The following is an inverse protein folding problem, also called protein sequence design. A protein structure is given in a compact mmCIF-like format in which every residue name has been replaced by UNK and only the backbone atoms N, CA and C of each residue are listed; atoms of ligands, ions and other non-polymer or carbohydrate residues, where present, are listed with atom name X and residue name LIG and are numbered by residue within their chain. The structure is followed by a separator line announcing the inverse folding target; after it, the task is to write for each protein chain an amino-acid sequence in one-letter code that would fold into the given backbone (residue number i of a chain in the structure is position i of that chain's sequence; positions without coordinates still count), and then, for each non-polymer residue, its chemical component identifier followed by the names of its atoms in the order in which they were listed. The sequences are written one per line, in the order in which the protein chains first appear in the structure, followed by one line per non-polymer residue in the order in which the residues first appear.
data_IF_649126592991
#
_entry.id   IF_649126592991
#
_cell.length_a   1.000
_cell.length_b   1.000
_cell.length_c   1.000
_cell.angle_alpha   90.00
_cell.angle_beta   90.00
_cell.angle_gamma   90.00
#
_symmetry.space_group_name_H-M   'P 1'
#
loop_
_entity.id
_entity.type
_entity.pdbx_description
1 polymer ?
#
# COMPACT_ATOMS: atom_id res chain seq x y z
N UNK A 1 45.98 50.61 -21.01
CA UNK A 1 45.32 49.74 -21.80
C UNK A 1 46.28 49.04 -20.95
N UNK A 2 44.97 47.66 -20.52
CA UNK A 2 43.80 47.39 -20.63
C UNK A 2 43.55 47.33 -18.65
N UNK A 3 42.13 47.43 -18.32
CA UNK A 3 41.65 47.03 -17.39
C UNK A 3 41.14 45.52 -17.27
N UNK A 4 40.84 44.11 -16.58
CA UNK A 4 39.38 43.60 -16.60
C UNK A 4 39.56 43.08 -15.35
N UNK A 5 39.83 42.64 -13.75
CA UNK A 5 38.05 42.75 -13.25
C UNK A 5 37.79 40.67 -13.65
N UNK A 6 37.67 40.54 -12.68
CA UNK A 6 36.62 39.84 -11.87
C UNK A 6 36.34 38.47 -10.74
N UNK A 7 35.79 38.68 -9.43
CA UNK A 7 35.79 37.84 -8.61
C UNK A 7 35.56 36.51 -8.56
N UNK A 8 36.29 35.77 -7.76
CA UNK A 8 35.52 34.25 -7.34
C UNK A 8 33.88 34.36 -7.11
N UNK A 9 32.81 33.98 -7.68
CA UNK A 9 32.25 32.90 -7.04
C UNK A 9 31.91 31.47 -7.23
N UNK A 10 32.53 31.13 -6.24
CA UNK A 10 32.00 29.60 -5.77
C UNK A 10 30.56 29.61 -5.33
N UNK A 11 30.05 28.93 -6.37
CA UNK A 11 28.36 28.86 -6.16
C UNK A 11 28.01 27.51 -5.57
N UNK A 12 28.39 27.21 -4.29
CA UNK A 12 28.58 26.05 -3.48
C UNK A 12 26.46 26.33 -3.27
N UNK A 13 25.97 25.37 -4.27
CA UNK A 13 24.85 24.59 -4.04
C UNK A 13 24.38 24.10 -3.44
N UNK A 14 23.43 24.24 -1.99
CA UNK A 14 23.15 23.63 -1.04
C UNK A 14 21.75 22.83 -1.21
N UNK A 15 22.58 21.61 -1.70
CA UNK A 15 21.48 20.82 -1.95
C UNK A 15 20.79 20.26 -0.73
N UNK A 16 19.91 21.07 -0.12
CA UNK A 16 19.15 20.24 0.92
C UNK A 16 18.15 19.19 0.15
N UNK A 17 18.05 18.14 0.75
CA UNK A 17 17.90 16.60 0.66
C UNK A 17 16.64 16.57 1.33
N UNK A 18 15.09 17.47 0.79
CA UNK A 18 14.11 16.77 1.35
C UNK A 18 13.85 15.44 1.33
N UNK A 19 14.24 14.50 2.96
CA UNK A 19 14.18 13.43 2.57
C UNK A 19 12.63 13.05 2.61
N UNK A 20 12.37 12.52 1.70
CA UNK A 20 10.88 11.90 1.18
C UNK A 20 10.26 10.72 1.72
N UNK A 21 9.91 10.64 2.98
CA UNK A 21 9.06 9.63 3.55
C UNK A 21 8.62 8.98 2.81
N UNK A 22 8.84 8.02 2.38
CA UNK A 22 7.68 6.86 1.41
C UNK A 22 7.41 5.62 2.39
N UNK A 23 6.05 6.28 2.31
CA UNK A 23 5.22 4.98 2.96
C UNK A 23 5.18 3.39 2.34
N UNK A 24 5.66 2.77 2.56
CA UNK A 24 5.67 1.10 1.58
C UNK A 24 5.27 0.31 2.45
N UNK A 25 4.12 -0.28 1.82
CA UNK A 25 3.23 -1.70 2.02
C UNK A 25 3.93 -3.36 2.07
N UNK A 26 4.05 -4.08 2.58
CA UNK A 26 4.73 -5.01 2.77
C UNK A 26 3.99 -6.15 2.69
N UNK A 27 4.32 -7.76 3.02
CA UNK A 27 4.21 -8.75 2.61
C UNK A 27 2.68 -8.77 3.23
N UNK A 28 1.53 -9.95 2.14
CA UNK A 28 0.27 -9.82 2.77
C UNK A 28 0.26 -11.05 3.80
N UNK A 29 -0.42 -11.00 4.92
CA UNK A 29 -0.30 -12.34 5.70
C UNK A 29 -1.82 -12.95 5.53
N UNK A 30 -2.28 -14.27 5.23
CA UNK A 30 -3.41 -14.52 5.07
C UNK A 30 -4.24 -15.17 6.72
N UNK A 31 -4.82 -14.33 6.91
CA UNK A 31 -5.52 -15.23 7.94
C UNK A 31 -6.67 -15.80 8.16
N UNK A 32 -7.48 -16.19 7.38
CA UNK A 32 -8.72 -16.89 6.39
C UNK A 32 -8.43 -17.98 6.14
N UNK A 33 -9.39 -19.26 5.72
CA UNK A 33 -8.95 -20.07 4.74
C UNK A 33 -10.57 -20.08 4.01
N UNK A 34 -10.63 -21.27 3.04
CA UNK A 34 -11.66 -21.61 2.10
C UNK A 34 -12.96 -21.47 2.69
N UNK A 35 -13.91 -20.77 1.76
CA UNK A 35 -15.59 -20.88 2.83
C UNK A 35 -15.12 -20.28 3.82
N UNK A 36 -14.19 -19.27 4.03
CA UNK A 36 -14.81 -18.23 5.07
C UNK A 36 -14.50 -16.71 4.61
N UNK A 37 -15.02 -16.03 5.27
CA UNK A 37 -14.71 -14.73 5.18
C UNK A 37 -13.14 -14.00 5.22
N UNK A 38 -13.21 -13.53 3.99
CA UNK A 38 -11.50 -12.96 3.63
C UNK A 38 -11.51 -12.51 4.88
N UNK A 39 -9.78 -12.69 5.58
CA UNK A 39 -9.24 -11.98 6.49
C UNK A 39 -7.74 -12.02 6.54
N UNK A 40 -7.55 -10.70 5.87
CA UNK A 40 -5.83 -10.87 6.27
C UNK A 40 -4.93 -9.31 6.66
N UNK A 41 -4.06 -9.41 6.52
CA UNK A 41 -2.51 -8.60 7.24
C UNK A 41 -1.81 -7.62 5.96
N UNK A 42 -1.86 -6.89 6.25
CA UNK A 42 -0.65 -6.03 5.14
C UNK A 42 0.47 -5.19 6.07
N UNK A 43 1.48 -5.74 6.71
CA UNK A 43 2.56 -4.70 7.26
C UNK A 43 2.48 -2.94 6.62
N UNK A 44 2.85 -2.39 7.43
CA UNK A 44 3.17 -1.08 7.06
C UNK A 44 4.50 -0.47 7.52
N UNK A 45 5.11 0.44 6.55
CA UNK A 45 6.62 0.26 6.78
C UNK A 45 6.62 1.84 6.70
N UNK A 46 7.50 2.53 7.36
CA UNK A 46 8.23 4.08 7.25
C UNK A 46 6.86 4.62 7.57
N UNK A 47 5.94 4.42 8.19
CA UNK A 47 4.66 5.36 8.34
C UNK A 47 5.20 6.82 9.31
N UNK A 48 6.28 7.25 9.95
CA UNK A 48 6.82 7.80 10.29
C UNK A 48 5.62 8.60 11.73
N UNK A 49 5.23 9.78 11.62
CA UNK A 49 4.02 10.38 12.32
C UNK A 49 3.02 10.42 11.85
N UNK A 50 2.22 9.65 10.86
CA UNK A 50 1.22 9.47 9.80
C UNK A 50 0.37 9.15 10.93
N UNK A 51 -1.03 10.07 11.06
CA UNK A 51 -2.38 9.53 11.76
C UNK A 51 -3.10 8.51 10.81
N UNK A 52 -3.94 7.68 11.56
CA UNK A 52 -4.66 6.70 10.93
C UNK A 52 -5.99 7.75 9.65
N UNK A 53 -6.69 8.64 9.80
CA UNK A 53 -7.05 10.01 9.54
C UNK A 53 -6.44 10.06 8.16
N UNK A 54 -5.39 10.35 8.29
CA UNK A 54 -4.24 10.97 6.96
C UNK A 54 -3.93 9.73 5.84
N UNK A 55 -4.37 8.25 6.31
CA UNK A 55 -3.81 7.13 5.54
C UNK A 55 -5.18 6.47 4.85
N UNK A 56 -5.27 6.36 3.97
CA UNK A 56 -6.95 6.02 3.26
C UNK A 56 -6.32 4.96 2.34
N UNK A 57 -7.07 3.56 2.44
CA UNK A 57 -6.62 2.66 2.31
C UNK A 57 -7.85 2.12 1.16
N UNK A 58 -7.92 1.52 -0.09
CA UNK A 58 -9.22 1.20 -0.80
C UNK A 58 -8.44 0.13 -1.95
N UNK A 59 -9.76 -0.43 -2.52
CA UNK A 59 -9.45 -0.94 -3.62
C UNK A 59 -9.19 -0.84 -4.79
N UNK A 60 -8.09 -0.68 -5.27
CA UNK A 60 -7.91 0.18 -6.62
C UNK A 60 -8.90 0.28 -7.81
N UNK A 61 -8.95 1.19 -8.78
CA UNK A 61 -10.45 1.93 -9.94
C UNK A 61 -9.80 0.84 -10.85
N UNK A 62 -10.87 0.47 -11.61
CA UNK A 62 -10.90 -0.60 -12.44
C UNK A 62 -9.62 -0.40 -13.42
N UNK A 63 -9.24 0.88 -13.80
CA UNK A 63 -8.19 1.64 -15.32
C UNK A 63 -6.82 0.24 -14.65
N UNK A 64 -6.39 0.40 -13.06
CA UNK A 64 -5.47 -0.77 -12.15
C UNK A 64 -5.70 -2.06 -12.73
N UNK A 65 -6.76 -2.55 -12.42
CA UNK A 65 -6.94 -3.94 -13.17
C UNK A 65 -7.03 -4.09 -14.11
N UNK A 66 -7.50 -3.32 -15.12
CA UNK A 66 -7.21 -3.51 -17.37
C UNK A 66 -5.71 -3.55 -16.93
N UNK A 67 -4.98 -2.23 -16.64
CA UNK A 67 -3.18 -2.35 -16.73
C UNK A 67 -2.47 -3.95 -16.20
N UNK A 68 -3.09 -4.11 -14.83
CA UNK A 68 -2.44 -5.75 -14.84
C UNK A 68 -3.07 -6.64 -15.21
N UNK A 69 -3.75 -6.75 -16.89
CA UNK A 69 -4.72 -7.85 -16.70
C UNK A 69 -5.40 -8.65 -15.89
N UNK A 70 -5.66 -7.78 -14.95
CA UNK A 70 -6.41 -8.75 -14.16
C UNK A 70 -7.98 -8.45 -13.77
N UNK A 71 -9.01 -9.58 -13.62
CA UNK A 71 -10.28 -9.35 -13.22
C UNK A 71 -10.68 -9.09 -11.71
N UNK A 72 -11.30 -7.37 -11.89
CA UNK A 72 -12.08 -6.91 -10.89
C UNK A 72 -13.13 -7.32 -10.03
N UNK A 73 -13.35 -9.05 -9.77
CA UNK A 73 -14.43 -9.85 -8.91
C UNK A 73 -14.69 -8.75 -8.01
N UNK A 74 -16.36 -9.16 -8.47
CA UNK A 74 -17.62 -8.21 -7.70
C UNK A 74 -17.12 -8.29 -6.18
N UNK A 75 -16.97 -9.93 -5.64
CA UNK A 75 -16.26 -10.20 -4.41
C UNK A 75 -15.45 -8.64 -3.36
N UNK A 76 -14.27 -8.73 -4.48
CA UNK A 76 -13.74 -7.49 -3.79
C UNK A 76 -14.02 -6.18 -3.83
N UNK A 77 -15.25 -6.10 -3.79
CA UNK A 77 -15.81 -4.64 -3.73
C UNK A 77 -16.58 -4.64 -2.08
N UNK A 78 -16.72 -5.38 -1.54
CA UNK A 78 -16.94 -5.54 -0.21
C UNK A 78 -15.70 -5.73 0.78
N UNK A 79 -14.58 -5.92 0.18
CA UNK A 79 -13.23 -6.11 1.13
C UNK A 79 -13.21 -4.43 1.79
N UNK A 80 -13.42 -4.16 3.42
CA UNK A 80 -13.03 -3.11 4.05
C UNK A 80 -11.83 -2.96 4.22
N UNK A 81 -10.78 -2.33 4.03
CA UNK A 81 -9.28 -2.04 4.23
C UNK A 81 -8.88 -0.98 5.62
N UNK A 82 -8.56 -1.54 6.55
CA UNK A 82 -9.00 -0.71 8.11
C UNK A 82 -7.49 -0.27 8.66
N UNK A 83 -6.69 0.83 8.00
CA UNK A 83 -5.50 1.24 8.14
C UNK A 83 -5.09 0.85 10.36
N UNK A 84 -4.13 0.37 10.57
CA UNK A 84 -3.71 0.23 12.49
C UNK A 84 -2.67 0.52 12.30
N UNK A 85 -2.66 1.65 13.08
CA UNK A 85 -0.76 2.41 12.95
C UNK A 85 -0.47 2.66 14.33
N UNK A 86 0.42 1.48 14.61
CA UNK A 86 0.86 1.84 16.09
C UNK A 86 3.08 1.39 15.87
N UNK A 87 3.31 3.09 15.39
CA UNK A 87 4.28 3.52 14.99
C UNK A 87 5.34 1.94 13.63
N UNK A 88 5.85 1.08 14.28
CA UNK A 88 6.59 -0.23 13.98
C UNK A 88 5.59 -1.12 13.64
N UNK A 89 4.88 -1.17 14.30
CA UNK A 89 3.71 -1.98 14.27
C UNK A 89 2.29 -2.31 13.17
N UNK A 90 2.46 -0.79 12.76
CA UNK A 90 1.65 -0.57 11.67
C UNK A 90 1.48 -1.75 10.37
N UNK A 91 0.10 -1.78 10.51
CA UNK A 91 -0.54 -2.31 9.04
C UNK A 91 -1.97 -1.81 8.68
N UNK A 92 -2.71 -2.97 7.70
CA UNK A 92 -4.19 -2.58 7.05
C UNK A 92 -4.28 -3.84 7.33
N UNK A 93 -5.37 -4.01 8.21
CA UNK A 93 -6.41 -5.09 8.24
C UNK A 93 -7.42 -4.64 7.51
N UNK A 94 -7.62 -5.97 7.04
CA UNK A 94 -8.60 -6.60 5.78
C UNK A 94 -9.24 -7.55 5.95
N UNK A 95 -10.57 -6.83 5.61
CA UNK A 95 -11.85 -7.72 6.03
C UNK A 95 -12.69 -8.23 5.13
N UNK A 96 -13.04 -9.18 4.58
CA UNK A 96 -14.26 -9.34 3.73
C UNK A 96 -15.16 -9.56 4.35
N UNK A 97 -17.09 -9.53 3.80
CA UNK A 97 -18.14 -10.07 4.39
C UNK A 97 -18.28 -11.22 3.90
N UNK A 98 -18.42 -11.55 3.02
CA UNK A 98 -18.80 -12.80 1.74
C UNK A 98 -17.79 -14.07 2.00
N UNK A 99 -18.28 -14.86 2.14
CA UNK A 99 -17.30 -16.59 2.14
C UNK A 99 -16.92 -16.44 0.97
N UNK A 100 -15.17 -16.70 0.65
CA UNK A 100 -14.36 -16.74 -0.64
C UNK A 100 -14.10 -18.74 -0.87
N UNK A 101 -14.66 -18.66 -2.20
CA UNK A 101 -14.76 -20.13 -2.55
C UNK A 101 -13.20 -20.93 -3.13
N UNK A 102 -12.92 -19.91 -3.97
CA UNK A 102 -11.69 -19.53 -4.87
C UNK A 102 -10.26 -20.09 -3.80
N UNK A 103 -9.57 -21.07 -4.40
CA UNK A 103 -8.21 -21.09 -3.86
C UNK A 103 -6.85 -20.00 -3.83
N UNK A 104 -7.51 -18.99 -4.56
CA UNK A 104 -6.90 -17.35 -4.39
C UNK A 104 -7.73 -16.49 -4.65
N UNK A 105 -7.50 -15.36 -4.29
CA UNK A 105 -7.92 -14.02 -4.57
C UNK A 105 -6.47 -13.46 -5.32
N UNK A 106 -7.06 -12.40 -6.42
CA UNK A 106 -5.97 -11.19 -6.75
C UNK A 106 -6.97 -10.15 -6.24
N UNK A 107 -6.14 -9.08 -5.84
CA UNK A 107 -6.34 -7.81 -5.73
C UNK A 107 -5.38 -6.41 -5.60
N UNK A 108 -5.82 -5.36 -6.09
CA UNK A 108 -5.37 -4.14 -5.92
C UNK A 108 -5.82 -3.51 -5.17
N UNK A 109 -4.72 -2.80 -4.27
CA UNK A 109 -5.15 -1.96 -3.27
C UNK A 109 -4.38 -0.47 -3.86
N UNK A 110 -4.94 0.14 -3.38
CA UNK A 110 -4.14 1.68 -3.78
C UNK A 110 -4.64 2.63 -1.96
N UNK A 111 -3.00 2.98 -1.48
CA UNK A 111 -2.57 3.61 -0.72
C UNK A 111 -2.43 5.12 -0.80
N UNK A 112 -3.05 6.14 -0.18
CA UNK A 112 -3.10 7.51 -0.58
C UNK A 112 -2.61 7.94 1.19
N UNK A 113 -1.48 9.04 1.31
CA UNK A 113 -1.20 10.00 2.26
C UNK A 113 -0.82 11.05 1.98
N UNK A 114 -0.58 12.25 2.64
CA UNK A 114 -0.18 13.06 1.83
C UNK A 114 0.92 13.69 1.39
N UNK A 115 1.66 12.86 1.20
CA UNK A 115 3.24 12.80 0.56
C UNK A 115 2.79 12.18 -0.61
N UNK A 116 2.14 11.22 -1.03
CA UNK A 116 2.15 10.63 -2.00
C UNK A 116 0.90 9.23 -1.84
N UNK A 117 0.98 8.41 -3.23
CA UNK A 117 0.20 6.90 -2.82
C UNK A 117 1.11 5.75 -3.66
N UNK A 118 0.39 5.17 -3.11
CA UNK A 118 1.05 3.18 -3.96
C UNK A 118 0.20 2.63 -3.91
N UNK A 119 0.31 1.88 -5.31
CA UNK A 119 -0.72 1.05 -5.63
C UNK A 119 0.35 -0.61 -5.87
N UNK A 120 -0.36 -1.04 -5.19
CA UNK A 120 0.37 -2.70 -5.16
C UNK A 120 -1.08 -3.80 -5.28
N UNK A 121 -0.64 -5.15 -6.01
CA UNK A 121 -1.10 -6.52 -6.23
C UNK A 121 -0.72 -7.34 -5.39
N UNK A 122 -1.98 -7.77 -4.63
CA UNK A 122 -1.59 -8.76 -3.83
C UNK A 122 -2.21 -9.97 -4.57
N UNK A 123 -1.75 -11.50 -4.26
CA UNK A 123 -2.18 -12.70 -4.19
C UNK A 123 -2.54 -13.30 -2.75
N UNK A 124 -3.49 -13.49 -2.44
CA UNK A 124 -3.83 -14.09 -1.47
C UNK A 124 -4.12 -15.55 -1.70
N UNK A 125 -3.29 -16.57 -0.96
CA UNK A 125 -3.49 -17.81 -1.26
C UNK A 125 -4.21 -18.75 -0.02
N UNK A 126 -5.72 -19.11 -0.01
CA UNK A 126 -6.13 -19.41 1.08
C UNK A 126 -6.32 -21.18 0.98
N UNK A 127 -5.97 -21.38 2.63
CA UNK A 127 -5.71 -22.55 3.28
C UNK A 127 -6.78 -23.64 3.07
N UNK A 128 -7.20 -24.59 2.28
CA UNK A 128 -8.47 -25.70 2.39
C UNK A 128 -8.31 -25.87 4.02
N UNK A 129 -9.60 -25.76 4.59
CA UNK A 129 -9.89 -26.07 6.06
C UNK A 129 -9.37 -27.88 6.03
N UNK A 130 -8.35 -27.83 7.07
CA UNK A 130 -7.98 -29.36 7.15
C UNK A 130 -9.14 -30.03 7.61
N UNK A 131 -9.89 -30.94 7.30
CA UNK A 131 -10.55 -31.75 7.55
C UNK A 131 -10.19 -32.51 9.44
N UNK A 132 -10.44 -32.27 10.08
CA UNK A 132 -9.77 -33.42 10.97
C UNK A 132 -10.95 -34.41 11.18
#
# INVERSE_FOLDING_TARGET
MKKLIRPICTIAALCLSTSIMALSAGKLEVLSGINQPFHGKVTLYNVGFLDKDTIKVHLADQSQFDLLNTERKHLLTELKFNPVLNGEQSFIDIKGRQPVKESYIDFIIEIKWPQGHIIRPYTALLPIPETH
#
